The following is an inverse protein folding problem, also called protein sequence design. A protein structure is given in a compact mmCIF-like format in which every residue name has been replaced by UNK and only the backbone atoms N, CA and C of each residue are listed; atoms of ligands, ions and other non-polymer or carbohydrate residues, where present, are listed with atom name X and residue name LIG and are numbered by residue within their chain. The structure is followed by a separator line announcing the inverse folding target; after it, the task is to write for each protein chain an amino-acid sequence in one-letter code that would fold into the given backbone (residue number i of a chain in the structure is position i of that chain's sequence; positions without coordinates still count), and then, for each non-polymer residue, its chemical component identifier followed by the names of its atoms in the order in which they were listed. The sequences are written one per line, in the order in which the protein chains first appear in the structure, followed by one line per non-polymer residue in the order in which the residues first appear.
data_IF_355162474256
#
_entry.id   IF_355162474256
#
_cell.length_a   1.000
_cell.length_b   1.000
_cell.length_c   1.000
_cell.angle_alpha   90.00
_cell.angle_beta   90.00
_cell.angle_gamma   90.00
#
_symmetry.space_group_name_H-M   'P 1'
#
loop_
_entity.id
_entity.type
_entity.pdbx_description
1 polymer ?
#
# COMPACT_ATOMS: atom_id res chain seq x y z
N UNK A 1 -6.94 -0.68 -23.58
CA UNK A 1 -5.73 -1.27 -22.63
C UNK A 1 -6.60 -2.77 -21.77
N UNK A 2 -7.52 -2.15 -21.12
CA UNK A 2 -8.41 -3.04 -20.83
C UNK A 2 -8.60 -4.51 -21.79
N UNK A 3 -9.36 -4.78 -22.98
CA UNK A 3 -9.43 -5.72 -24.44
C UNK A 3 -8.39 -6.44 -24.21
N UNK A 4 -6.86 -5.87 -24.31
CA UNK A 4 -5.95 -6.82 -24.46
C UNK A 4 -5.94 -7.28 -23.14
N UNK A 5 -6.42 -7.61 -22.11
CA UNK A 5 -6.08 -8.02 -20.36
C UNK A 5 -7.01 -9.76 -20.96
N UNK A 6 -6.33 -10.54 -20.17
CA UNK A 6 -6.66 -11.77 -19.95
C UNK A 6 -8.18 -12.12 -19.31
N UNK A 7 -8.96 -13.12 -19.54
CA UNK A 7 -10.19 -13.31 -19.19
C UNK A 7 -10.20 -12.45 -17.14
N UNK A 8 -9.17 -13.63 -16.57
CA UNK A 8 -8.80 -13.77 -15.37
C UNK A 8 -8.20 -11.86 -14.95
N UNK A 9 -8.09 -11.32 -15.88
CA UNK A 9 -7.37 -9.86 -15.20
C UNK A 9 -7.99 -9.22 -15.66
N UNK A 10 -9.53 -9.29 -16.44
CA UNK A 10 -10.54 -8.41 -16.47
C UNK A 10 -11.57 -8.53 -15.40
N UNK A 11 -11.38 -9.96 -14.62
CA UNK A 11 -12.06 -10.19 -13.31
C UNK A 11 -11.51 -9.32 -12.42
N UNK A 12 -10.00 -9.33 -12.33
CA UNK A 12 -9.49 -8.64 -11.02
C UNK A 12 -9.97 -6.96 -10.59
N UNK A 13 -9.81 -6.91 -12.58
CA UNK A 13 -10.28 -5.18 -12.74
C UNK A 13 -12.01 -5.07 -12.07
N UNK A 14 -12.72 -5.82 -12.75
CA UNK A 14 -14.21 -5.74 -12.15
C UNK A 14 -14.29 -6.15 -10.43
N UNK A 15 -13.67 -6.59 -10.21
CA UNK A 15 -13.64 -6.92 -8.79
C UNK A 15 -13.47 -5.93 -7.49
N UNK A 16 -12.49 -4.72 -8.10
CA UNK A 16 -12.01 -3.52 -7.84
C UNK A 16 -12.97 -2.56 -7.80
N UNK A 17 -13.98 -2.48 -8.69
CA UNK A 17 -15.05 -1.84 -8.61
C UNK A 17 -16.40 -2.31 -8.13
N UNK A 18 -16.03 -3.59 -7.52
CA UNK A 18 -17.18 -4.11 -6.71
C UNK A 18 -16.92 -3.37 -5.07
N UNK A 19 -18.34 -3.32 -4.68
CA UNK A 19 -18.23 -3.23 -3.04
C UNK A 19 -18.22 -4.58 -2.11
N UNK A 20 -16.74 -5.38 -2.42
CA UNK A 20 -17.21 -6.55 -1.77
C UNK A 20 -15.62 -6.16 -0.72
N UNK A 21 -15.81 -7.16 0.03
CA UNK A 21 -14.60 -7.12 1.08
C UNK A 21 -13.02 -7.62 0.35
N UNK A 22 -11.88 -7.78 0.92
CA UNK A 22 -10.39 -7.98 0.55
C UNK A 22 -11.14 -9.75 0.32
N UNK A 23 -11.72 -9.94 1.39
CA UNK A 23 -11.39 -11.98 1.49
C UNK A 23 -12.41 -12.33 0.35
N UNK A 24 -13.77 -11.87 -0.07
CA UNK A 24 -14.55 -11.78 -0.83
C UNK A 24 -13.90 -11.80 -2.58
N UNK A 25 -13.06 -10.79 -2.88
CA UNK A 25 -12.59 -10.09 -3.45
C UNK A 25 -11.15 -11.86 -4.20
N UNK A 26 -10.87 -11.87 -2.96
CA UNK A 26 -9.78 -13.31 -3.51
C UNK A 26 -10.44 -14.65 -3.46
N UNK A 27 -11.76 -14.60 -2.84
CA UNK A 27 -12.64 -16.21 -2.76
C UNK A 27 -12.97 -15.95 -4.55
N UNK A 28 -13.46 -14.78 -5.07
CA UNK A 28 -13.68 -14.92 -6.40
C UNK A 28 -13.09 -15.00 -7.33
N UNK A 29 -11.27 -14.62 -6.96
CA UNK A 29 -10.43 -14.66 -7.84
C UNK A 29 -9.88 -16.28 -8.05
N UNK A 30 -9.58 -16.73 -6.52
CA UNK A 30 -9.38 -18.29 -6.77
C UNK A 30 -10.07 -19.13 -7.43
N UNK A 31 -11.79 -18.77 -7.60
CA UNK A 31 -12.49 -19.79 -7.90
C UNK A 31 -12.42 -20.03 -9.47
N UNK A 32 -12.13 -18.66 -10.16
CA UNK A 32 -11.71 -18.84 -11.95
C UNK A 32 -10.17 -18.86 -11.72
N UNK A 33 -9.40 -18.64 -11.12
CA UNK A 33 -8.07 -19.61 -11.06
C UNK A 33 -8.15 -20.87 -11.53
N UNK A 34 -9.12 -21.88 -10.60
CA UNK A 34 -9.39 -22.97 -10.40
C UNK A 34 -10.22 -23.60 -11.48
N UNK A 35 -11.27 -22.88 -12.29
CA UNK A 35 -12.31 -23.07 -13.37
C UNK A 35 -12.32 -22.22 -14.40
N UNK A 36 -12.17 -22.47 -15.34
CA UNK A 36 -12.15 -21.61 -16.69
C UNK A 36 -13.25 -20.39 -16.49
N UNK A 37 -12.62 -19.35 -17.12
CA UNK A 37 -13.73 -18.00 -17.00
C UNK A 37 -14.06 -17.99 -18.67
N UNK A 38 -15.17 -18.36 -19.04
CA UNK A 38 -15.34 -17.94 -20.94
C UNK A 38 -15.86 -16.49 -20.85
N UNK A 39 -17.38 -16.63 -20.21
CA UNK A 39 -18.45 -14.95 -20.12
C UNK A 39 -18.01 -14.35 -18.78
N UNK A 40 -17.63 -13.34 -18.21
CA UNK A 40 -17.22 -12.58 -17.31
C UNK A 40 -18.91 -12.21 -16.86
N UNK A 41 -19.58 -11.53 -18.09
CA UNK A 41 -20.80 -11.40 -18.02
C UNK A 41 -21.92 -12.20 -17.03
N UNK A 42 -21.69 -13.64 -17.90
CA UNK A 42 -22.57 -14.37 -17.27
C UNK A 42 -22.45 -15.20 -15.70
N UNK A 43 -21.36 -15.05 -15.82
CA UNK A 43 -20.75 -15.41 -14.06
C UNK A 43 -21.85 -14.41 -12.89
N UNK A 44 -21.74 -14.09 -12.97
CA UNK A 44 -22.86 -13.28 -11.63
C UNK A 44 -23.48 -13.59 -10.75
N UNK A 45 -24.35 -15.08 -11.06
CA UNK A 45 -24.86 -15.82 -10.14
C UNK A 45 -24.07 -16.86 -9.66
N UNK A 46 -23.34 -17.58 -10.20
CA UNK A 46 -21.98 -18.35 -9.93
C UNK A 46 -21.05 -17.74 -8.66
N UNK A 47 -20.33 -16.85 -9.27
CA UNK A 47 -19.58 -15.81 -8.35
C UNK A 47 -20.96 -15.47 -6.72
N UNK A 48 -21.81 -15.18 -6.91
CA UNK A 48 -22.88 -14.79 -5.82
C UNK A 48 -22.99 -15.58 -5.04
N UNK A 49 -23.26 -16.94 -5.91
CA UNK A 49 -23.30 -18.57 -4.84
C UNK A 49 -22.27 -18.81 -4.14
N UNK A 50 -20.89 -18.57 -4.64
CA UNK A 50 -19.75 -18.68 -4.53
C UNK A 50 -19.50 -17.82 -3.12
N UNK A 51 -19.79 -16.75 -3.22
CA UNK A 51 -19.21 -15.70 -1.90
C UNK A 51 -20.52 -15.68 -1.24
N UNK A 52 -21.52 -16.88 -1.14
CA UNK A 52 -22.15 -16.34 0.04
C UNK A 52 -23.37 -15.56 0.26
N UNK A 53 -23.56 -14.92 -0.63
CA UNK A 53 -23.85 -13.51 -0.65
C UNK A 53 -25.91 -14.05 -0.10
N UNK A 54 -26.21 -13.65 1.03
CA UNK A 54 -27.78 -14.43 1.08
C UNK A 54 -28.29 -12.59 1.57
N UNK A 55 -27.50 -11.40 1.41
CA UNK A 55 -28.45 -9.99 1.33
C UNK A 55 -27.99 -9.41 -0.17
N UNK A 56 -29.43 -8.60 -0.29
CA UNK A 56 -29.25 -7.73 -1.17
C UNK A 56 -28.44 -8.43 -2.87
N UNK A 57 -29.15 -9.73 -3.13
CA UNK A 57 -28.59 -10.79 -4.29
C UNK A 57 -29.08 -9.87 -5.88
N UNK A 58 -30.31 -9.28 -5.69
CA UNK A 58 -30.57 -8.78 -6.86
C UNK A 58 -29.47 -7.42 -7.24
N UNK A 59 -29.29 -6.77 -6.33
CA UNK A 59 -28.71 -5.63 -6.38
C UNK A 59 -27.29 -6.06 -6.48
N UNK A 60 -26.48 -7.18 -6.07
CA UNK A 60 -25.16 -7.63 -6.42
C UNK A 60 -25.15 -7.92 -8.18
N UNK A 61 -26.22 -8.73 -8.63
CA UNK A 61 -26.50 -9.04 -9.99
C UNK A 61 -26.50 -7.71 -10.94
N UNK A 62 -27.37 -7.21 -10.18
CA UNK A 62 -27.89 -5.63 -11.10
C UNK A 62 -26.01 -5.27 -11.18
N UNK A 63 -25.24 -4.58 -10.48
CA UNK A 63 -24.33 -4.39 -10.70
C UNK A 63 -23.12 -5.03 -10.89
N UNK A 64 -23.18 -6.76 -11.17
CA UNK A 64 -22.48 -7.24 -12.03
C UNK A 64 -23.03 -6.98 -13.20
N UNK A 65 -24.34 -7.06 -13.96
CA UNK A 65 -24.56 -6.73 -15.13
C UNK A 65 -24.01 -5.35 -15.75
N UNK A 66 -24.15 -4.48 -14.97
CA UNK A 66 -23.68 -3.14 -14.97
C UNK A 66 -22.67 -2.38 -15.83
N UNK A 67 -21.88 -3.63 -14.57
CA UNK A 67 -20.36 -3.46 -14.91
C UNK A 67 -19.80 -4.49 -16.08
N UNK A 68 -20.25 -4.45 -17.50
CA UNK A 68 -20.02 -4.89 -18.33
C UNK A 68 -18.50 -4.60 -18.84
N UNK A 69 -18.39 -5.30 -19.89
CA UNK A 69 -16.54 -5.18 -20.34
C UNK A 69 -16.60 -3.43 -21.46
N UNK A 70 -17.33 -3.43 -21.60
CA UNK A 70 -17.43 -1.76 -22.59
C UNK A 70 -17.27 -1.19 -21.42
N UNK A 71 -18.15 -1.33 -19.88
CA UNK A 71 -18.31 -0.04 -19.27
C UNK A 71 -16.93 -0.20 -18.32
N UNK A 72 -16.47 -1.38 -18.02
CA UNK A 72 -14.90 -1.41 -17.62
C UNK A 72 -13.89 -1.04 -18.45
N UNK A 73 -13.97 -0.90 -19.83
CA UNK A 73 -12.85 -0.52 -20.72
C UNK A 73 -13.40 0.86 -20.64
N UNK A 74 -13.95 2.00 -20.66
CA UNK A 74 -14.65 3.19 -20.16
C UNK A 74 -14.14 3.58 -18.88
N UNK A 75 -14.23 2.80 -17.88
CA UNK A 75 -14.34 3.45 -16.61
C UNK A 75 -12.88 3.45 -16.30
N UNK A 76 -11.65 2.34 -17.18
CA UNK A 76 -10.41 2.05 -17.27
C UNK A 76 -9.80 2.86 -17.98
N UNK A 77 -10.28 3.76 -19.08
CA UNK A 77 -9.77 4.49 -20.24
C UNK A 77 -8.82 5.29 -19.95
N UNK A 78 -8.73 6.01 -18.88
CA UNK A 78 -7.86 7.05 -18.60
C UNK A 78 -6.87 6.87 -16.73
N UNK A 79 -7.06 5.48 -16.61
CA UNK A 79 -6.45 4.72 -15.48
C UNK A 79 -5.28 3.69 -15.86
N UNK A 80 -3.93 4.06 -15.40
CA UNK A 80 -3.09 3.44 -15.27
C UNK A 80 -3.03 2.47 -13.95
N UNK A 81 -3.34 0.75 -14.39
CA UNK A 81 -3.11 -0.12 -13.46
C UNK A 81 -2.25 -1.28 -13.70
N UNK A 82 -1.72 -2.09 -12.99
CA UNK A 82 -1.19 -3.33 -12.80
C UNK A 82 -2.29 -4.34 -12.16
N UNK A 83 -2.31 -5.50 -12.97
CA UNK A 83 -2.84 -6.52 -12.13
C UNK A 83 -2.24 -7.60 -11.14
N UNK A 84 -2.25 -8.30 -10.24
CA UNK A 84 -1.45 -9.25 -9.90
C UNK A 84 -1.09 -10.56 -10.46
N UNK A 85 -1.84 -10.58 -11.88
CA UNK A 85 -1.09 -11.47 -12.74
C UNK A 85 0.08 -10.71 -14.36
N UNK A 86 0.14 -9.19 -14.03
CA UNK A 86 0.88 -8.47 -14.77
C UNK A 86 2.53 -9.18 -14.19
N UNK A 87 3.24 -9.38 -15.16
CA UNK A 87 4.79 -9.04 -15.07
C UNK A 87 5.33 -8.32 -13.88
N UNK A 88 4.67 -7.12 -14.58
CA UNK A 88 5.12 -5.57 -13.64
C UNK A 88 5.16 -5.97 -12.17
N UNK A 89 3.93 -6.75 -11.97
CA UNK A 89 3.19 -6.84 -10.58
C UNK A 89 4.60 -7.13 -9.28
N UNK A 90 4.86 -6.38 -7.98
CA UNK A 90 6.00 -6.81 -7.25
C UNK A 90 5.84 -8.02 -6.67
N UNK A 91 6.90 -8.93 -6.95
CA UNK A 91 6.76 -10.60 -6.27
C UNK A 91 6.66 -10.16 -4.70
N UNK A 92 7.54 -9.38 -4.25
CA UNK A 92 7.50 -9.02 -2.65
C UNK A 92 6.19 -8.79 -2.15
N UNK A 93 5.10 -8.31 -2.52
CA UNK A 93 3.42 -7.59 -2.39
C UNK A 93 2.80 -9.11 -3.15
N UNK A 94 2.99 -9.79 -4.00
CA UNK A 94 2.45 -10.80 -4.29
C UNK A 94 2.22 -12.16 -3.01
N UNK A 95 3.60 -12.50 -2.40
CA UNK A 95 3.76 -13.49 -1.42
C UNK A 95 3.03 -12.51 0.09
N UNK A 96 2.78 -11.47 -0.39
CA UNK A 96 1.79 -11.25 0.76
C UNK A 96 0.37 -12.34 1.36
N UNK A 97 -0.61 -11.74 2.48
CA UNK A 97 -1.47 -12.80 2.70
C UNK A 97 -2.52 -11.74 2.15
N UNK A 98 -3.26 -12.05 0.86
CA UNK A 98 -4.32 -11.50 0.26
C UNK A 98 -3.79 -10.06 -0.60
N UNK A 99 -3.32 -9.91 -1.04
CA UNK A 99 -2.58 -8.72 -2.11
C UNK A 99 -3.61 -7.82 -2.90
N UNK A 100 -3.21 -6.66 -3.11
CA UNK A 100 -4.30 -6.09 -4.19
C UNK A 100 -4.25 -6.55 -5.73
N UNK A 101 -5.76 -6.73 -5.95
CA UNK A 101 -5.87 -8.05 -7.37
C UNK A 101 -5.14 -6.72 -7.95
N UNK A 102 -5.40 -5.24 -8.32
CA UNK A 102 -5.28 -4.69 -8.84
C UNK A 102 -4.76 -3.15 -8.03
N UNK A 103 -3.48 -2.50 -8.79
CA UNK A 103 -2.68 -1.69 -8.31
C UNK A 103 -2.93 -0.41 -9.28
N UNK A 104 -3.67 0.28 -8.97
CA UNK A 104 -3.94 1.79 -9.88
C UNK A 104 -2.67 2.50 -8.92
N UNK A 105 -1.51 3.36 -10.61
CA UNK A 105 -0.99 4.09 -9.78
C UNK A 105 -0.63 5.31 -10.98
N UNK A 106 -0.13 6.86 -10.41
CA UNK A 106 0.27 7.53 -11.34
C UNK A 106 2.23 7.55 -11.01
N UNK A 107 2.68 8.45 -12.02
CA UNK A 107 3.98 8.19 -12.25
C UNK A 107 4.71 7.58 -12.36
N UNK A 108 6.18 6.80 -12.02
CA UNK A 108 7.23 5.65 -12.38
C UNK A 108 6.88 4.12 -11.77
N UNK A 109 5.96 3.26 -12.43
CA UNK A 109 5.67 2.30 -12.20
C UNK A 109 6.93 1.48 -11.79
N UNK A 110 8.43 1.49 -12.48
CA UNK A 110 9.03 1.03 -12.14
C UNK A 110 9.79 0.57 -11.09
N UNK A 111 9.16 1.77 -10.13
CA UNK A 111 9.90 1.70 -8.62
C UNK A 111 9.47 0.41 -7.70
N UNK A 112 8.39 0.09 -7.61
CA UNK A 112 7.30 -0.92 -7.41
C UNK A 112 8.63 -2.13 -7.70
N UNK A 113 9.29 -2.08 -8.38
CA UNK A 113 10.41 -3.59 -8.68
C UNK A 113 11.74 -3.48 -7.81
N UNK A 114 11.94 -2.22 -7.06
CA UNK A 114 13.15 -1.60 -6.34
C UNK A 114 13.30 -2.19 -4.96
N UNK A 115 14.17 -1.93 -4.01
CA UNK A 115 14.20 -2.36 -2.92
C UNK A 115 13.38 -1.25 -2.20
N UNK A 116 12.72 -1.54 -1.13
CA UNK A 116 11.88 -0.36 -0.14
C UNK A 116 12.16 -0.51 1.32
N UNK A 117 11.87 0.36 1.55
CA UNK A 117 11.74 0.59 3.09
C UNK A 117 10.55 1.63 3.33
N UNK A 118 9.54 0.89 4.79
CA UNK A 118 8.43 1.63 4.77
C UNK A 118 8.85 2.13 5.75
N UNK A 119 8.67 3.95 6.02
CA UNK A 119 8.68 4.66 6.79
C UNK A 119 7.31 4.77 7.59
N UNK A 120 6.84 4.75 8.62
CA UNK A 120 5.51 5.53 9.15
C UNK A 120 5.81 5.79 10.84
N UNK A 121 4.55 6.55 11.11
CA UNK A 121 4.66 7.33 11.75
C UNK A 121 3.08 8.35 12.89
N UNK A 122 3.53 9.02 13.64
CA UNK A 122 2.76 10.10 13.89
C UNK A 122 2.14 11.11 12.61
N UNK A 123 0.83 11.24 13.06
CA UNK A 123 0.46 12.36 12.02
C UNK A 123 0.69 13.46 12.86
N UNK A 124 1.15 13.92 13.97
CA UNK A 124 1.46 15.22 14.78
C UNK A 124 2.44 14.55 15.42
N UNK A 125 3.67 14.39 14.66
CA UNK A 125 5.04 14.20 15.08
C UNK A 125 5.53 15.48 15.59
N UNK A 126 6.64 14.81 16.56
CA UNK A 126 7.72 16.12 17.30
C UNK A 126 9.01 16.62 16.33
N UNK A 127 9.48 18.05 16.81
CA UNK A 127 10.17 18.13 16.02
C UNK A 127 11.76 17.22 16.36
N UNK A 128 11.76 16.66 17.94
CA UNK A 128 12.94 15.54 17.79
C UNK A 128 12.35 14.23 16.36
N UNK A 129 11.22 13.72 16.31
CA UNK A 129 10.96 12.88 15.04
C UNK A 129 11.72 13.46 13.90
N UNK A 130 11.23 15.04 13.33
CA UNK A 130 11.85 15.38 12.53
C UNK A 130 13.25 15.43 12.12
N UNK A 131 14.08 16.00 12.99
CA UNK A 131 15.49 15.60 13.49
C UNK A 131 15.80 14.57 13.39
N UNK A 132 15.87 13.10 13.77
CA UNK A 132 15.99 11.83 13.34
C UNK A 132 15.89 11.77 12.14
N UNK A 133 14.63 12.02 11.38
CA UNK A 133 14.41 11.41 9.89
C UNK A 133 15.40 12.09 9.22
N UNK A 134 15.60 13.75 9.60
CA UNK A 134 16.79 14.07 8.50
C UNK A 134 18.19 13.41 8.45
N UNK A 135 18.54 12.63 9.71
CA UNK A 135 19.73 12.30 9.91
C UNK A 135 19.71 10.77 9.34
N UNK A 136 17.98 9.85 9.60
CA UNK A 136 18.31 8.67 9.61
C UNK A 136 18.22 8.37 7.71
N UNK A 137 17.04 8.90 7.38
CA UNK A 137 16.98 8.77 6.08
C UNK A 137 17.58 8.93 4.76
N UNK A 138 18.68 10.38 4.99
CA UNK A 138 19.74 10.34 3.67
C UNK A 138 20.89 9.10 3.29
N UNK A 139 20.88 8.29 4.40
CA UNK A 139 21.89 7.52 3.99
C UNK A 139 21.22 6.06 3.37
N UNK A 140 20.10 5.89 3.97
CA UNK A 140 18.87 5.17 3.46
C UNK A 140 18.90 4.87 1.76
N UNK A 141 18.91 6.39 1.85
CA UNK A 141 18.23 7.13 0.19
C UNK A 141 19.73 6.69 -0.28
N UNK A 142 20.58 7.44 -0.35
CA UNK A 142 21.81 6.72 -0.68
C UNK A 142 22.47 5.75 -1.49
N UNK A 143 21.71 4.50 -0.25
CA UNK A 143 22.05 3.08 -0.45
C UNK A 143 21.05 2.68 -1.36
N UNK A 144 20.26 3.57 -2.38
CA UNK A 144 18.46 2.94 -3.14
C UNK A 144 18.18 2.57 -3.27
N UNK A 145 17.73 2.84 -1.98
CA UNK A 145 16.23 2.59 -0.91
C UNK A 145 15.01 3.43 -1.02
N UNK A 146 14.12 2.30 -2.08
CA UNK A 146 13.12 3.95 -1.82
C UNK A 146 12.13 3.60 -0.54
N UNK A 147 11.96 4.85 -0.26
CA UNK A 147 11.01 5.34 0.68
C UNK A 147 9.61 5.00 0.17
N UNK A 148 8.97 4.33 1.03
CA UNK A 148 7.57 3.71 1.06
C UNK A 148 6.60 4.31 2.22
N UNK A 149 5.38 5.10 2.08
CA UNK A 149 4.34 5.73 3.07
C UNK A 149 3.22 6.00 2.31
N UNK A 150 2.59 6.31 3.34
CA UNK A 150 1.12 6.70 3.42
C UNK A 150 0.79 7.52 2.81
N UNK A 151 1.47 8.80 2.49
CA UNK A 151 1.04 10.48 2.54
C UNK A 151 0.28 11.12 3.18
N UNK A 152 0.44 10.30 4.42
CA UNK A 152 -0.71 11.37 5.74
C UNK A 152 0.27 11.91 6.20
N UNK A 153 -0.11 13.37 7.17
CA UNK A 153 0.78 14.51 7.97
C UNK A 153 1.61 13.88 8.38
N UNK A 154 2.80 14.48 9.17
CA UNK A 154 3.63 14.12 9.57
C UNK A 154 4.62 13.19 9.42
N UNK A 155 5.04 12.31 9.73
CA UNK A 155 5.97 11.60 9.85
C UNK A 155 6.17 10.62 7.65
N UNK A 156 4.76 10.06 7.39
CA UNK A 156 4.32 9.98 6.02
C UNK A 156 5.23 11.22 4.97
N UNK A 157 4.57 11.95 5.07
CA UNK A 157 4.59 13.46 4.25
C UNK A 157 6.32 13.96 4.04
N UNK A 158 6.58 13.54 5.46
CA UNK A 158 8.00 13.90 5.88
C UNK A 158 8.81 12.58 4.65
N UNK A 159 8.95 11.93 5.25
CA UNK A 159 9.81 10.87 4.40
C UNK A 159 9.69 11.35 3.16
N UNK A 160 8.71 11.02 2.56
CA UNK A 160 8.61 11.98 0.93
C UNK A 160 9.05 12.83 0.52
N UNK A 161 9.06 14.14 1.65
CA UNK A 161 9.58 15.26 1.03
C UNK A 161 11.63 14.91 1.47
N UNK A 162 11.98 14.73 2.38
CA UNK A 162 13.21 14.37 2.60
C UNK A 162 13.91 13.44 1.25
N UNK A 163 13.24 12.03 1.01
CA UNK A 163 13.21 11.03 -0.18
C UNK A 163 13.69 11.83 -1.55
N UNK A 164 12.92 13.48 -1.87
CA UNK A 164 12.40 14.12 -2.80
C UNK A 164 14.03 15.24 -2.63
N UNK A 165 13.93 15.43 -1.32
CA UNK A 165 15.41 16.35 -1.16
C UNK A 165 16.49 16.08 -1.53
N UNK A 166 16.53 14.57 -0.78
CA UNK A 166 17.83 13.93 -1.25
C UNK A 166 18.15 13.14 -2.73
N UNK A 167 17.44 13.62 -3.31
CA UNK A 167 17.30 13.00 -5.05
C UNK A 167 16.90 11.99 -4.93
N UNK A 168 16.31 11.02 -3.84
CA UNK A 168 15.85 9.77 -3.76
C UNK A 168 14.60 9.51 -4.40
N UNK A 169 14.22 8.29 -4.79
CA UNK A 169 12.68 7.56 -4.74
C UNK A 169 11.49 7.36 -3.75
N UNK A 170 10.59 7.30 -4.09
CA UNK A 170 9.47 7.30 -2.95
C UNK A 170 8.31 6.47 -3.42
N UNK A 171 7.35 5.97 -2.84
CA UNK A 171 6.53 5.50 -3.09
C UNK A 171 5.15 5.50 -2.12
N UNK A 172 4.64 7.08 -2.60
CA UNK A 172 3.40 6.98 -1.78
C UNK A 172 1.75 5.96 -2.13
N UNK A 173 1.53 5.34 -0.79
CA UNK A 173 0.04 4.33 -1.19
C UNK A 173 -1.15 4.90 -0.58
N UNK A 174 -2.36 5.01 -1.05
CA UNK A 174 -3.23 5.74 -0.73
C UNK A 174 -4.59 4.66 -0.47
N UNK A 175 -5.16 5.53 0.59
CA UNK A 175 -6.57 4.84 0.92
C UNK A 175 -7.95 5.23 -0.19
N UNK A 176 -7.99 5.69 -1.03
CA UNK A 176 -8.79 6.28 -1.79
C UNK A 176 -8.16 6.31 -3.32
N UNK A 177 -9.50 6.83 -4.46
CA UNK A 177 -9.04 6.96 -6.14
C UNK A 177 -7.75 7.65 -5.69
N UNK A 178 -7.14 7.33 -6.71
CA UNK A 178 -5.80 8.05 -6.94
C UNK A 178 -5.86 9.53 -7.41
N UNK A 179 -6.98 9.85 -8.38
CA UNK A 179 -7.52 11.44 -8.02
C UNK A 179 -7.84 12.35 -7.43
N UNK A 180 -7.72 11.69 -5.61
CA UNK A 180 -8.21 11.94 -4.54
C UNK A 180 -7.07 12.34 -3.72
N UNK A 181 -6.76 13.73 -3.28
CA UNK A 181 -5.44 13.89 -2.49
C UNK A 181 -6.20 13.87 -1.28
N UNK A 182 -6.20 13.05 -0.32
CA UNK A 182 -6.35 13.52 1.47
C UNK A 182 -4.96 12.69 2.12
N UNK A 183 -4.81 13.56 3.00
CA UNK A 183 -5.71 14.85 3.58
C UNK A 183 -5.03 16.30 2.65
N UNK A 184 -5.89 17.43 2.61
CA UNK A 184 -5.79 18.27 1.25
C UNK A 184 -4.02 19.02 1.66
N UNK A 185 -3.89 19.15 2.83
CA UNK A 185 -2.44 19.81 3.35
C UNK A 185 -1.20 19.12 2.75
N UNK A 186 -0.95 17.98 2.36
CA UNK A 186 -0.14 17.33 1.22
C UNK A 186 -0.25 17.45 0.18
N UNK A 187 -1.03 18.62 -0.63
CA UNK A 187 -1.49 18.42 -2.11
C UNK A 187 -0.48 18.97 -3.06
N UNK A 188 0.08 19.92 -2.09
CA UNK A 188 2.09 20.08 -2.74
C UNK A 188 2.68 19.23 -3.03
N UNK A 189 3.20 18.31 -1.89
CA UNK A 189 3.50 16.70 -2.50
C UNK A 189 3.18 15.94 -3.09
N UNK A 190 2.07 15.67 -3.11
CA UNK A 190 0.98 14.48 -4.01
C UNK A 190 0.99 14.85 -5.36
N UNK A 191 1.18 16.25 -5.90
CA UNK A 191 1.30 16.68 -7.30
C UNK A 191 2.56 16.19 -7.77
N UNK A 192 3.53 16.66 -7.21
CA UNK A 192 5.11 16.23 -7.63
C UNK A 192 5.12 14.74 -7.56
N UNK A 193 4.57 14.40 -6.28
CA UNK A 193 5.19 12.74 -6.75
C UNK A 193 4.16 11.83 -7.78
N UNK A 194 3.49 12.82 -8.27
CA UNK A 194 2.32 12.05 -9.37
C UNK A 194 3.03 12.19 -10.55
N UNK A 195 3.88 13.10 -10.49
CA UNK A 195 5.31 13.60 -11.84
C UNK A 195 6.53 13.03 -11.93
N UNK A 196 6.61 13.05 -10.89
CA UNK A 196 8.45 12.67 -10.59
C UNK A 196 8.93 11.03 -9.89
N UNK A 197 7.91 10.45 -8.97
CA UNK A 197 7.78 9.39 -8.04
C UNK A 197 6.74 8.70 -8.20
N UNK A 198 6.51 7.88 -7.65
CA UNK A 198 5.13 6.69 -7.68
C UNK A 198 3.76 7.36 -6.49
N UNK A 199 3.20 6.77 -7.09
CA UNK A 199 1.72 7.14 -6.35
C UNK A 199 0.94 5.73 -6.49
N UNK A 200 0.59 4.76 -5.72
CA UNK A 200 -0.50 3.66 -6.20
C UNK A 200 -1.57 3.83 -4.85
N UNK A 201 -2.89 2.88 -5.85
CA UNK A 201 -3.99 3.13 -4.81
C UNK A 201 -4.57 1.79 -5.42
N UNK A 202 -4.78 0.62 -4.54
CA UNK A 202 -5.82 -0.49 -4.29
C UNK A 202 -7.27 -0.17 -5.01
N UNK A 203 -7.53 1.78 -5.10
CA UNK A 203 -8.44 1.78 -5.22
C UNK A 203 -8.89 2.75 -6.76
N UNK A 204 -9.76 2.30 -7.00
CA UNK A 204 -10.05 2.42 -8.59
C UNK A 204 -10.58 4.54 -8.55
N UNK A 205 -10.24 5.11 -9.56
CA UNK A 205 -10.60 6.81 -9.98
C UNK A 205 -12.03 6.67 -8.84
N UNK A 206 -11.95 7.94 -8.28
CA UNK A 206 -13.49 8.09 -8.18
C UNK A 206 -13.91 7.51 -6.32
N UNK A 207 -13.24 6.39 -6.48
CA UNK A 207 -13.27 5.79 -4.25
C UNK A 207 -13.22 6.99 -3.75
N UNK A 208 -14.52 7.29 -2.51
CA UNK A 208 -13.68 8.25 -1.68
C UNK A 208 -13.69 7.57 -0.60
N UNK A 209 -12.96 8.79 0.06
CA UNK A 209 -11.80 8.73 1.65
C UNK A 209 -13.07 7.67 2.42
N UNK A 210 -13.03 6.76 2.71
CA UNK A 210 -13.49 6.00 4.14
C UNK A 210 -12.23 5.73 5.15
N UNK A 211 -13.09 6.10 6.45
CA UNK A 211 -11.94 5.72 7.63
C UNK A 211 -11.39 4.24 7.34
N UNK A 212 -12.40 3.29 7.31
CA UNK A 212 -11.42 1.65 7.13
C UNK A 212 -10.41 1.58 6.13
N UNK A 213 -10.03 2.56 5.17
CA UNK A 213 -9.70 1.89 4.37
C UNK A 213 -8.01 2.40 4.52
N UNK A 214 -8.05 3.13 5.35
CA UNK A 214 -6.57 3.45 6.14
C UNK A 214 -5.74 2.25 6.49
N UNK A 215 -6.27 1.27 7.45
CA UNK A 215 -5.79 0.40 8.14
C UNK A 215 -5.87 -0.85 6.74
N UNK A 216 -6.32 -0.98 6.15
CA UNK A 216 -6.53 -1.91 4.96
C UNK A 216 -5.26 -0.75 3.67
N UNK A 217 -5.11 0.14 3.91
CA UNK A 217 -4.05 0.46 2.94
C UNK A 217 -2.46 -0.13 3.55
N UNK A 218 -2.18 0.57 5.13
CA UNK A 218 -1.07 -0.23 5.49
C UNK A 218 -0.55 -1.63 4.97
N UNK A 219 -1.42 -2.30 4.92
CA UNK A 219 -0.79 -3.65 4.65
C UNK A 219 -0.34 -3.55 3.13
N UNK A 220 -0.25 -2.62 2.05
CA UNK A 220 0.56 -2.62 0.93
C UNK A 220 1.74 -2.02 1.15
N UNK A 221 1.92 -0.96 2.08
CA UNK A 221 2.98 -0.48 2.62
C UNK A 221 3.63 -1.34 3.37
N UNK A 222 3.33 -2.40 4.41
CA UNK A 222 3.88 -3.12 4.83
C UNK A 222 4.36 -4.32 3.48
N UNK A 223 4.05 -4.57 2.84
CA UNK A 223 3.94 -5.81 1.79
C UNK A 223 5.12 -4.49 0.78
N UNK A 224 4.84 -3.95 0.40
CA UNK A 224 5.85 -3.70 -0.50
C UNK A 224 7.38 -3.54 -0.14
N UNK A 225 7.29 -3.34 1.46
CA UNK A 225 8.93 -3.02 1.72
C UNK A 225 9.85 -4.16 2.31
N UNK A 226 10.57 -4.31 2.27
CA UNK A 226 11.69 -5.29 3.17
C UNK A 226 11.39 -5.33 4.43
N UNK A 227 11.26 -4.15 4.69
CA UNK A 227 10.85 -3.79 6.19
C UNK A 227 10.40 -2.58 6.57
N UNK A 228 9.84 -2.25 8.00
CA UNK A 228 9.25 -1.10 8.45
C UNK A 228 9.84 -0.52 9.67
N UNK A 229 10.05 1.05 9.44
CA UNK A 229 10.42 1.65 10.63
C UNK A 229 9.62 2.71 10.86
N UNK A 230 9.19 2.45 12.37
CA UNK A 230 8.33 2.96 13.01
C UNK A 230 9.42 4.32 13.27
N UNK A 231 8.88 5.83 13.47
CA UNK A 231 9.58 6.76 14.20
C UNK A 231 9.15 7.48 15.38
N UNK A 232 7.99 7.80 15.21
CA UNK A 232 7.10 8.04 16.14
C UNK A 232 6.05 7.71 16.29
N UNK A 233 5.18 7.16 17.60
CA UNK A 233 4.02 5.77 17.80
C UNK A 233 4.05 6.15 18.81
N UNK A 234 2.49 6.74 19.26
CA UNK A 234 1.85 6.12 20.85
C UNK A 234 1.16 4.76 20.65
N UNK A 235 0.89 4.17 21.50
CA UNK A 235 0.16 2.98 21.46
C UNK A 235 -1.26 2.74 21.14
N UNK A 236 -1.91 1.70 20.50
CA UNK A 236 -2.95 1.88 19.72
C UNK A 236 -2.64 2.53 18.29
N UNK A 237 -1.66 2.98 17.96
CA UNK A 237 -1.75 4.07 16.73
C UNK A 237 -1.56 3.11 15.57
N UNK A 238 -2.31 3.65 14.41
CA UNK A 238 -2.23 3.14 13.29
C UNK A 238 -0.73 2.51 12.37
N UNK A 239 0.38 3.17 12.69
CA UNK A 239 1.47 2.82 12.34
C UNK A 239 2.20 1.44 13.72
N UNK A 240 1.46 1.33 14.14
CA UNK A 240 1.52 0.22 15.04
C UNK A 240 0.96 -1.35 14.73
N UNK A 241 -0.16 -0.87 13.83
CA UNK A 241 -1.35 -1.76 12.94
C UNK A 241 -0.33 -2.15 11.86
N UNK A 242 0.53 -1.37 11.25
CA UNK A 242 1.67 -1.08 10.27
C UNK A 242 2.99 -2.11 10.10
N UNK A 243 2.86 -2.35 11.42
CA UNK A 243 4.61 -3.08 12.02
C UNK A 243 3.92 -4.18 12.33
N UNK A 244 2.76 -4.78 13.04
CA UNK A 244 2.65 -5.70 12.89
C UNK A 244 2.04 -6.42 11.90
N UNK A 245 0.99 -5.74 10.84
CA UNK A 245 1.30 -6.15 9.54
C UNK A 245 2.53 -6.89 8.80
N UNK A 246 3.74 -6.33 9.38
CA UNK A 246 4.85 -6.29 8.79
C UNK A 246 5.34 -7.88 9.06
N UNK A 247 5.29 -7.64 10.49
CA UNK A 247 5.56 -9.19 11.50
C UNK A 247 4.81 -9.99 10.91
N UNK A 248 3.66 -10.04 10.73
CA UNK A 248 3.09 -11.03 9.82
C UNK A 248 3.55 -11.53 8.49
N UNK A 249 3.85 -10.39 7.82
CA UNK A 249 4.36 -10.69 6.43
C UNK A 249 5.80 -11.32 6.14
N UNK A 250 6.73 -11.57 8.13
CA UNK A 250 8.17 -11.93 7.78
C UNK A 250 8.96 -11.02 7.71
N UNK A 251 8.20 -9.26 7.59
CA UNK A 251 9.39 -8.21 7.33
C UNK A 251 10.01 -7.87 8.27
N UNK A 252 11.19 -7.58 8.56
CA UNK A 252 11.51 -6.81 9.72
C UNK A 252 11.21 -5.58 9.97
N UNK A 253 11.04 -5.43 11.49
CA UNK A 253 10.76 -3.83 11.84
C UNK A 253 11.38 -3.76 13.08
N UNK A 254 11.21 -2.13 12.78
CA UNK A 254 12.36 -0.91 12.84
C UNK A 254 11.72 -0.31 13.81
N UNK A 255 12.26 0.38 14.65
CA UNK A 255 11.59 1.40 15.88
C UNK A 255 12.94 2.29 16.09
N UNK A 256 12.26 3.38 16.52
CA UNK A 256 13.00 4.88 16.61
C UNK A 256 13.14 4.82 18.37
N UNK A 257 14.14 4.74 19.02
CA UNK A 257 13.74 5.15 20.65
C UNK A 257 12.95 6.75 20.89
N UNK A 258 12.48 7.19 21.89
CA UNK A 258 12.20 8.51 22.14
C UNK A 258 11.74 8.70 23.55
N UNK A 259 11.39 9.31 23.75
CA UNK A 259 11.57 9.72 25.64
C UNK A 259 10.54 9.30 25.57
N UNK A 260 10.30 8.58 27.41
CA UNK A 260 9.36 7.63 28.23
C UNK A 260 8.53 8.17 28.40
N UNK A 261 8.62 9.84 28.89
CA UNK A 261 7.88 10.44 29.81
C UNK A 261 6.39 11.22 28.79
N UNK A 262 6.78 12.01 27.65
CA UNK A 262 6.25 12.47 27.03
C UNK A 262 5.16 11.78 26.64
N UNK A 263 5.06 10.49 26.44
CA UNK A 263 3.73 9.06 25.92
C UNK A 263 3.92 9.30 24.53
N UNK A 264 4.78 10.23 23.68
CA UNK A 264 4.68 9.80 22.00
C UNK A 264 4.94 8.85 21.73
N UNK A 265 6.17 8.58 22.60
CA UNK A 265 6.66 7.42 21.82
C UNK A 265 6.23 5.60 22.99
N UNK A 266 5.62 5.34 23.11
CA UNK A 266 5.37 4.57 24.10
C UNK A 266 4.53 3.43 23.28
N UNK A 267 4.55 3.62 21.61
CA UNK A 267 4.39 2.53 21.02
C UNK A 267 5.49 1.82 20.63
N UNK A 268 6.54 2.86 20.10
CA UNK A 268 7.98 2.65 19.31
C UNK A 268 9.03 1.69 20.46
N UNK A 269 8.96 2.04 21.80
CA UNK A 269 9.40 1.77 22.99
C UNK A 269 8.77 0.60 23.15
N UNK A 270 7.43 0.63 23.13
CA UNK A 270 6.56 -1.16 23.05
C UNK A 270 7.02 -1.98 21.68
N UNK A 271 7.05 -1.63 20.95
CA UNK A 271 7.53 -2.36 19.71
C UNK A 271 9.19 -2.67 20.25
N UNK A 272 9.86 -2.10 20.41
CA UNK A 272 11.93 -2.38 20.90
C UNK A 272 11.32 -3.79 22.14
N UNK A 273 10.43 -3.34 23.06
CA UNK A 273 10.32 -4.51 24.09
C UNK A 273 9.62 -5.89 23.63
N UNK A 274 8.89 -5.52 22.48
CA UNK A 274 8.09 -6.89 22.14
C UNK A 274 9.17 -7.22 21.12
N UNK A 275 10.33 -6.89 20.64
CA UNK A 275 11.39 -7.23 19.63
C UNK A 275 12.29 -6.62 18.40
N UNK A 276 11.75 -5.48 18.88
CA UNK A 276 11.85 -4.81 16.99
C UNK A 276 13.40 -4.28 17.20
N UNK A 277 14.15 -3.92 16.17
CA UNK A 277 15.55 -3.93 16.18
C UNK A 277 15.63 -2.30 16.33
N UNK A 278 15.99 -1.74 17.25
CA UNK A 278 16.08 -0.33 17.96
C UNK A 278 16.62 0.32 16.75
N UNK A 279 15.92 1.45 16.25
CA UNK A 279 17.34 2.00 15.62
C UNK A 279 17.34 3.31 15.83
N UNK A 280 19.15 3.42 16.07
CA UNK A 280 19.60 5.10 16.82
C UNK A 280 20.29 5.31 15.37
N UNK A 281 20.41 4.77 14.04
CA UNK A 281 21.35 5.00 13.08
C UNK A 281 20.85 4.47 11.82
N UNK A 282 21.06 4.65 10.30
CA UNK A 282 20.75 4.45 9.14
C UNK A 282 21.19 2.59 9.23
N UNK A 283 22.46 2.61 10.01
CA UNK A 283 23.54 1.17 9.61
C UNK A 283 22.38 0.00 10.34
N UNK A 284 21.60 0.54 11.15
CA UNK A 284 20.94 -0.34 12.34
C UNK A 284 19.56 -0.83 11.70
N UNK A 285 19.75 -0.06 10.65
CA UNK A 285 18.55 -0.70 9.57
C UNK A 285 19.16 -2.05 8.03
N UNK A 286 20.37 -0.91 7.90
CA UNK A 286 21.01 -1.23 6.52
C UNK A 286 21.79 -2.89 7.03
N UNK A 287 22.15 -2.97 7.99
CA UNK A 287 22.93 -4.28 8.71
C UNK A 287 21.67 -5.32 8.74
N UNK A 288 20.52 -5.43 9.16
CA UNK A 288 19.49 -6.18 8.94
C UNK A 288 18.90 -6.89 7.62
N UNK A 289 18.84 -6.16 6.58
CA UNK A 289 18.55 -6.03 5.63
C UNK A 289 18.99 -7.28 4.77
N UNK A 290 17.91 -8.23 4.41
CA UNK A 290 18.90 -9.90 3.71
C UNK A 290 19.67 -9.95 2.82
N UNK A 291 20.37 -8.59 2.07
CA UNK A 291 21.20 -8.06 1.26
C UNK A 291 22.27 -7.46 1.56
N UNK A 292 21.95 -6.89 2.73
CA UNK A 292 23.45 -5.72 2.75
C UNK A 292 24.60 -6.88 3.12
N UNK A 293 25.22 -7.50 2.43
CA UNK A 293 26.56 -7.53 2.73
C UNK A 293 27.83 -6.74 1.96
N UNK A 294 27.96 -5.84 2.17
CA UNK A 294 29.22 -4.57 2.20
C UNK A 294 30.05 -5.60 0.72
N UNK A 295 30.01 -4.97 -0.08
CA UNK A 295 31.00 -5.52 -1.18
C UNK A 295 32.31 -5.41 -0.67
#
# INVERSE_FOLDING_TARGET
MFERLSKLEQLCVKLSYLPLSIQKKWRAFGYFVAHPLTELAQQGPIIMRELQISQHQDLFLQYWQELDEQKLADLTAEQKFITILSDDYPDVLKETYQPPLVLFYEGDKSLLQQRQIAIVGSRLASPYAYQVMEQLLPPLIDEGLVITSGLAKGVDSYAHQLAMIYHGKTIGVVGCGIDICYPKEVRSIYERMKTQQLIVSEYPATTPVRRFHFPLRNRIIAGLAEGVCVIEAKDKSGSLITAQLAIDEGRSVFSVPGEVISRRNTGTLKLIQDGAKCVISASDILDELPNFRVK
#
